data_IF_781388455156
#
_entry.id   IF_781388455156
#
_cell.length_a   1.000
_cell.length_b   1.000
_cell.length_c   1.000
_cell.angle_alpha   90.00
_cell.angle_beta   90.00
_cell.angle_gamma   90.00
#
_symmetry.space_group_name_H-M   'P 1'
#
loop_
_entity.id
_entity.type
_entity.pdbx_description
1 polymer ?
#
# COMPACT_ATOMS: atom_id res chain seq x y z
N UNK A 1 7.37 25.48 32.89
CA UNK A 1 6.77 24.96 31.57
C UNK A 1 8.40 25.36 30.18
N UNK A 2 8.78 24.61 29.88
CA UNK A 2 9.60 24.90 28.44
C UNK A 2 8.94 25.79 27.66
N UNK A 3 9.69 26.87 27.39
CA UNK A 3 8.96 27.50 26.58
C UNK A 3 8.91 27.04 25.12
N UNK A 4 10.08 26.25 24.38
CA UNK A 4 10.12 25.51 23.10
C UNK A 4 8.67 24.89 23.15
N UNK A 5 8.12 24.07 24.24
CA UNK A 5 7.18 22.97 24.26
C UNK A 5 6.02 23.34 22.93
N UNK A 6 5.30 24.31 23.26
CA UNK A 6 4.03 25.16 23.12
C UNK A 6 4.29 24.88 21.18
N UNK A 7 5.20 25.64 20.64
CA UNK A 7 5.84 26.11 19.73
C UNK A 7 6.15 24.75 18.98
N UNK A 8 6.55 24.13 19.61
CA UNK A 8 7.11 22.81 18.95
C UNK A 8 5.65 21.95 18.90
N UNK A 9 4.68 21.63 19.68
CA UNK A 9 3.96 20.74 19.87
C UNK A 9 2.92 21.37 18.62
N UNK A 10 3.18 22.56 18.38
CA UNK A 10 1.92 23.18 17.40
C UNK A 10 2.91 22.95 15.78
N UNK A 11 4.09 23.06 15.80
CA UNK A 11 4.56 22.45 14.46
C UNK A 11 4.42 21.10 14.50
N UNK A 12 4.40 20.14 15.25
CA UNK A 12 3.95 19.04 14.90
C UNK A 12 2.72 18.39 14.54
N UNK A 13 1.66 18.74 15.04
CA UNK A 13 0.48 18.62 14.49
C UNK A 13 -0.03 19.49 13.08
N UNK A 14 0.86 20.56 12.51
CA UNK A 14 1.02 21.10 11.56
C UNK A 14 1.59 20.61 10.42
N UNK A 15 2.11 19.44 10.87
CA UNK A 15 3.57 18.46 9.33
C UNK A 15 2.01 17.71 9.18
N UNK A 16 1.10 17.25 9.31
CA UNK A 16 -0.32 16.20 9.00
C UNK A 16 -1.55 16.85 8.24
N UNK A 17 -2.09 16.34 7.19
CA UNK A 17 -2.72 16.68 6.82
C UNK A 17 -4.26 16.54 7.94
N UNK A 18 -5.00 17.61 8.44
CA UNK A 18 -6.07 17.64 9.17
C UNK A 18 -7.03 17.09 8.51
N UNK A 19 -7.95 16.46 8.90
CA UNK A 19 -9.65 15.87 8.28
C UNK A 19 -10.14 16.86 8.00
N UNK A 20 -9.78 18.28 7.50
CA UNK A 20 -10.54 19.56 7.65
C UNK A 20 -10.90 19.77 6.00
N UNK A 21 -11.88 20.15 5.38
CA UNK A 21 -12.06 19.90 4.05
C UNK A 21 -11.12 21.18 3.45
N UNK A 22 -11.15 22.12 4.46
CA UNK A 22 -10.06 23.42 4.26
C UNK A 22 -8.73 23.45 4.51
N UNK A 23 -7.99 22.35 4.83
CA UNK A 23 -6.63 22.66 4.67
C UNK A 23 -6.19 22.22 3.52
N UNK A 24 -5.83 23.18 2.42
CA UNK A 24 -5.42 22.57 0.95
C UNK A 24 -4.00 23.03 0.50
N UNK A 25 -3.44 23.70 2.42
CA UNK A 25 -2.25 24.41 1.69
C UNK A 25 -0.90 23.41 2.40
N UNK A 26 -0.27 22.53 1.03
CA UNK A 26 0.61 22.00 1.21
C UNK A 26 2.00 22.42 1.64
N UNK A 27 1.81 23.55 1.72
CA UNK A 27 2.87 25.00 1.86
C UNK A 27 3.48 24.96 2.88
N UNK A 28 2.24 24.87 3.65
CA UNK A 28 1.87 25.25 5.02
C UNK A 28 2.83 24.52 5.65
N UNK A 29 2.18 23.41 5.51
CA UNK A 29 2.89 21.82 6.00
C UNK A 29 4.15 21.62 5.56
N UNK A 30 4.17 21.77 4.60
CA UNK A 30 5.82 21.73 3.98
C UNK A 30 7.24 22.79 5.14
N UNK A 31 6.40 24.15 5.12
CA UNK A 31 6.83 25.14 5.86
C UNK A 31 6.93 25.01 7.82
N UNK A 32 5.41 23.79 8.33
CA UNK A 32 5.49 23.52 9.43
C UNK A 32 6.83 22.51 9.55
N UNK A 33 7.00 21.28 8.57
CA UNK A 33 8.13 20.45 8.62
C UNK A 33 9.40 20.64 8.40
N UNK A 34 9.98 21.84 7.89
CA UNK A 34 11.15 22.45 7.84
C UNK A 34 11.34 24.00 9.01
N UNK A 35 10.45 24.26 9.43
CA UNK A 35 10.37 25.01 11.17
C UNK A 35 10.31 24.23 12.63
N UNK A 36 10.13 22.91 12.02
CA UNK A 36 10.02 21.87 13.15
C UNK A 36 11.10 21.44 13.67
N UNK A 37 12.31 20.95 12.39
CA UNK A 37 13.38 20.41 11.91
C UNK A 37 14.47 21.94 12.65
N UNK A 38 14.22 22.97 11.87
CA UNK A 38 15.32 23.96 12.25
C UNK A 38 15.12 24.46 13.71
N UNK A 39 13.93 24.26 14.17
CA UNK A 39 13.93 24.42 15.81
C UNK A 39 14.93 23.42 16.48
N UNK A 40 14.35 22.15 16.13
CA UNK A 40 15.13 21.73 16.72
C UNK A 40 16.75 21.19 16.69
N UNK A 41 17.22 21.83 15.58
CA UNK A 41 18.82 21.68 15.99
C UNK A 41 18.91 23.10 16.53
N UNK A 42 18.82 23.90 16.62
CA UNK A 42 18.67 25.19 17.25
C UNK A 42 18.47 25.22 18.55
N UNK A 43 17.97 24.24 19.42
CA UNK A 43 17.81 23.91 20.68
C UNK A 43 19.02 23.14 21.03
N UNK A 44 18.77 21.52 20.15
CA UNK A 44 20.06 20.73 20.46
C UNK A 44 21.51 21.53 20.37
N UNK A 45 21.74 22.39 19.46
CA UNK A 45 22.95 22.95 19.64
C UNK A 45 23.05 23.83 21.14
N UNK A 46 22.27 24.50 21.47
CA UNK A 46 22.16 25.13 22.69
C UNK A 46 22.20 24.61 23.59
N UNK A 47 21.50 23.10 23.86
CA UNK A 47 21.44 22.13 25.01
C UNK A 47 22.62 21.34 25.04
N UNK A 48 23.12 21.11 23.73
CA UNK A 48 24.55 20.39 24.05
C UNK A 48 25.42 21.19 24.82
N UNK A 49 25.55 22.12 25.42
CA UNK A 49 26.31 23.37 26.02
C UNK A 49 26.04 23.67 27.08
N UNK A 50 24.90 23.00 27.89
CA UNK A 50 24.15 23.55 29.15
C UNK A 50 24.07 22.12 29.78
N UNK A 51 24.89 20.76 29.08
CA UNK A 51 24.21 19.73 30.16
C UNK A 51 22.68 19.52 30.56
N UNK A 52 21.75 19.81 29.94
CA UNK A 52 20.37 19.63 30.44
C UNK A 52 19.24 19.78 29.49
N UNK A 53 19.13 18.57 28.72
CA UNK A 53 18.90 18.85 27.21
C UNK A 53 17.64 16.81 27.45
N UNK A 54 17.47 16.41 28.47
CA UNK A 54 17.37 15.14 27.60
C UNK A 54 15.80 15.08 27.81
N UNK A 55 14.83 15.94 28.26
CA UNK A 55 13.45 16.12 27.98
C UNK A 55 13.02 16.70 26.34
N UNK A 56 14.12 17.50 25.82
CA UNK A 56 14.04 17.74 24.76
C UNK A 56 14.30 16.40 23.68
N UNK A 57 15.29 16.07 23.73
CA UNK A 57 15.97 14.46 22.94
C UNK A 57 14.69 13.36 22.90
N UNK A 58 14.04 13.68 24.19
CA UNK A 58 12.85 12.09 24.35
C UNK A 58 11.58 13.07 23.76
N UNK A 59 11.70 13.81 23.71
CA UNK A 59 10.31 14.74 22.74
C UNK A 59 10.45 14.54 21.50
N UNK A 60 11.85 15.32 21.32
CA UNK A 60 12.35 14.66 19.54
C UNK A 60 12.47 13.33 19.11
N UNK A 61 12.39 12.11 20.08
CA UNK A 61 12.10 10.50 20.15
C UNK A 61 10.52 10.53 19.54
N UNK A 62 9.64 11.30 20.88
CA UNK A 62 8.50 10.56 20.85
C UNK A 62 7.47 10.94 20.22
N UNK A 63 7.67 12.43 19.66
CA UNK A 63 6.54 13.40 19.11
C UNK A 63 7.43 13.70 18.08
N UNK A 64 9.00 14.45 17.79
CA UNK A 64 8.84 14.76 16.18
C UNK A 64 8.78 13.58 15.56
N UNK A 65 9.62 12.66 15.75
CA UNK A 65 9.79 11.68 15.31
C UNK A 65 8.66 11.14 14.31
N UNK A 66 7.50 11.05 15.54
CA UNK A 66 6.33 10.51 14.94
C UNK A 66 5.25 11.68 14.41
N UNK A 67 5.71 12.80 14.11
CA UNK A 67 4.86 13.67 13.58
C UNK A 67 5.33 13.28 12.35
N UNK A 68 6.74 13.23 11.83
CA UNK A 68 7.29 13.26 10.58
C UNK A 68 7.20 11.90 9.74
N UNK A 69 7.12 10.73 10.22
CA UNK A 69 6.33 9.61 9.87
C UNK A 69 5.28 9.94 9.62
N UNK A 70 4.30 10.48 10.08
CA UNK A 70 2.76 10.78 9.74
C UNK A 70 3.01 11.88 8.21
N UNK A 71 3.85 12.56 8.25
CA UNK A 71 4.30 13.31 7.12
C UNK A 71 4.57 12.77 6.10
N UNK A 72 5.21 11.67 6.01
CA UNK A 72 5.61 10.40 4.85
C UNK A 72 4.24 10.06 4.08
N UNK A 73 2.87 10.10 5.38
CA UNK A 73 1.67 9.57 4.67
C UNK A 73 1.03 11.02 4.12
N UNK A 74 1.71 12.12 3.39
CA UNK A 74 1.06 12.96 2.77
C UNK A 74 0.74 12.79 1.42
N UNK A 75 -0.52 12.14 1.48
CA UNK A 75 -1.24 12.26 -0.39
C UNK A 75 -1.87 13.18 -0.90
N UNK A 76 -1.66 14.01 -0.58
CA UNK A 76 -2.81 15.21 -0.88
C UNK A 76 -2.42 15.55 -2.36
N UNK A 77 -4.07 16.05 -3.01
CA UNK A 77 -3.94 15.95 -4.52
C UNK A 77 -4.92 17.19 -4.66
N UNK A 78 -4.13 18.44 -5.12
CA UNK A 78 -4.72 19.86 -6.03
C UNK A 78 -4.49 19.81 -7.62
N UNK A 79 -5.01 20.56 -7.98
CA UNK A 79 -4.73 20.85 -9.47
C UNK A 79 -3.74 20.88 -10.17
N UNK A 80 -2.52 20.97 -9.05
CA UNK A 80 -0.86 20.65 -9.88
C UNK A 80 -0.65 19.05 -9.69
N UNK A 81 -1.64 18.47 -8.96
CA UNK A 81 -1.38 16.68 -8.68
C UNK A 81 -1.02 16.95 -7.88
N UNK A 82 0.26 15.57 -7.40
CA UNK A 82 0.29 15.03 -5.78
C UNK A 82 1.22 15.83 -5.09
N UNK A 83 0.40 17.44 -4.44
CA UNK A 83 1.48 18.53 -3.81
C UNK A 83 1.62 17.79 -2.30
N UNK A 84 0.90 16.70 -1.73
CA UNK A 84 1.48 16.00 -0.83
C UNK A 84 2.70 15.64 -0.90
N UNK A 85 3.57 15.10 -2.40
CA UNK A 85 4.71 14.99 -2.18
C UNK A 85 5.93 15.93 -1.74
N UNK A 86 5.60 17.14 -1.49
CA UNK A 86 6.48 18.07 -1.11
C UNK A 86 7.05 17.84 -0.09
N UNK A 87 5.58 17.63 1.04
CA UNK A 87 5.50 17.43 2.70
C UNK A 87 6.60 16.17 3.06
N UNK A 88 6.01 15.07 2.16
CA UNK A 88 6.75 14.01 2.09
C UNK A 88 8.77 14.50 1.49
N UNK A 89 8.83 14.85 0.74
CA UNK A 89 10.62 15.31 0.75
C UNK A 89 11.00 15.91 1.51
N UNK A 90 9.78 16.95 2.23
CA UNK A 90 10.54 17.39 3.00
C UNK A 90 10.77 16.89 4.43
N UNK A 91 10.28 15.74 4.56
CA UNK A 91 9.95 14.68 5.97
C UNK A 91 11.02 14.13 5.98
N UNK A 92 11.57 13.23 4.35
CA UNK A 92 12.30 12.70 4.69
C UNK A 92 13.99 13.28 5.00
N UNK A 93 14.02 14.44 4.54
CA UNK A 93 15.36 15.43 4.69
C UNK A 93 15.10 15.47 6.42
N UNK A 94 14.19 16.19 7.25
CA UNK A 94 13.87 15.64 8.18
C UNK A 94 14.00 15.20 9.41
N UNK A 95 13.50 13.71 8.89
CA UNK A 95 13.42 12.46 9.53
C UNK A 95 15.25 11.92 9.68
N UNK A 96 15.62 11.74 8.14
CA UNK A 96 17.94 11.95 8.20
C UNK A 96 18.01 12.79 9.48
N UNK A 97 18.05 14.01 9.77
CA UNK A 97 18.48 15.03 10.12
C UNK A 97 17.79 15.03 11.91
N UNK A 98 16.65 14.21 12.17
CA UNK A 98 16.61 13.88 13.54
C UNK A 98 17.09 12.72 13.88
N UNK A 99 17.41 12.10 12.93
CA UNK A 99 17.91 10.24 12.87
C UNK A 99 19.55 11.33 13.81
N UNK A 100 20.43 11.95 12.83
CA UNK A 100 21.44 12.36 13.24
C UNK A 100 21.63 13.30 14.50
N UNK A 101 20.48 13.93 15.07
CA UNK A 101 20.63 14.31 16.13
C UNK A 101 20.33 13.65 17.35
N UNK A 102 19.55 12.60 17.02
CA UNK A 102 19.53 11.16 18.05
C UNK A 102 20.61 10.73 18.36
N UNK A 103 21.45 10.10 17.28
CA UNK A 103 22.57 8.69 17.20
C UNK A 103 23.76 10.17 18.04
N UNK A 104 23.58 11.06 17.51
CA UNK A 104 24.79 12.02 18.44
C UNK A 104 24.56 12.29 19.43
N UNK A 105 23.72 12.48 20.26
CA UNK A 105 23.37 12.21 21.62
C UNK A 105 23.82 11.20 22.34
N UNK A 106 23.20 10.07 22.01
CA UNK A 106 23.69 8.58 22.62
C UNK A 106 25.30 8.46 21.79
N UNK A 107 25.43 9.07 21.46
CA UNK A 107 27.42 8.68 21.29
C UNK A 107 27.66 9.35 22.22
N UNK A 108 27.63 10.85 22.49
CA UNK A 108 28.21 11.60 23.39
C UNK A 108 27.92 10.92 24.93
N UNK A 109 26.38 10.88 25.27
CA UNK A 109 26.32 9.78 26.43
C UNK A 109 27.20 8.65 26.41
N UNK A 110 27.42 7.62 25.95
CA UNK A 110 28.18 6.77 25.78
C UNK A 110 29.93 6.86 26.08
N UNK A 111 30.64 8.40 25.58
CA UNK A 111 31.63 8.30 26.17
C UNK A 111 31.57 9.22 27.67
N UNK A 112 30.68 9.95 27.67
CA UNK A 112 30.16 10.26 28.89
C UNK A 112 30.49 9.37 30.27
N UNK A 113 29.83 8.14 30.05
CA UNK A 113 30.12 6.97 31.00
C UNK A 113 31.32 6.07 30.61
N UNK A 114 31.82 6.21 29.79
CA UNK A 114 32.98 5.32 29.56
C UNK A 114 34.78 6.50 30.22
N UNK A 115 34.41 7.95 30.27
CA UNK A 115 34.75 8.40 30.74
C UNK A 115 34.71 8.84 32.59
N UNK A 116 33.89 8.39 33.22
CA UNK A 116 33.57 8.16 34.76
C UNK A 116 34.02 6.41 35.31
N UNK A 117 34.07 5.76 34.88
CA UNK A 117 34.13 4.39 34.66
C UNK A 117 35.47 3.98 35.82
N UNK A 118 36.08 4.52 36.22
CA UNK A 118 37.24 3.87 37.04
C UNK A 118 36.76 3.50 38.31
N UNK A 119 36.92 2.10 38.81
CA UNK A 119 36.98 1.34 39.79
C UNK A 119 35.92 1.54 40.74
N UNK A 120 34.68 0.75 40.28
CA UNK A 120 33.99 -0.04 40.88
C UNK A 120 33.37 -1.42 40.03
N UNK A 121 33.93 -2.38 40.78
CA UNK A 121 33.27 -4.23 40.28
C UNK A 121 31.72 -4.41 40.14
N UNK A 122 31.13 -3.93 39.59
CA UNK A 122 29.58 -4.35 40.11
C UNK A 122 29.07 -4.59 38.32
N UNK A 123 28.95 -5.82 38.47
CA UNK A 123 29.23 -7.29 37.38
C UNK A 123 28.39 -6.53 36.23
N UNK A 124 29.36 -7.06 34.91
CA UNK A 124 28.92 -6.59 33.84
C UNK A 124 27.48 -7.06 32.89
N UNK A 125 26.46 -7.46 34.01
CA UNK A 125 25.17 -7.90 33.26
C UNK A 125 24.22 -6.73 34.17
N UNK A 126 24.55 -5.73 34.97
CA UNK A 126 23.50 -4.63 35.18
C UNK A 126 23.63 -3.35 34.40
N UNK A 127 25.44 -3.48 34.00
CA UNK A 127 25.57 -1.99 33.30
C UNK A 127 25.27 -2.42 31.97
N UNK A 128 24.84 -3.52 31.24
CA UNK A 128 24.58 -3.35 29.58
C UNK A 128 23.31 -3.57 29.88
N UNK A 129 22.11 -3.81 30.72
CA UNK A 129 20.85 -3.64 31.26
C UNK A 129 20.15 -2.16 31.20
N UNK A 130 20.89 -1.30 31.92
CA UNK A 130 20.90 -0.14 32.21
C UNK A 130 21.10 0.96 30.60
N UNK A 131 22.45 0.25 30.26
CA UNK A 131 22.89 1.35 29.23
C UNK A 131 22.04 1.23 27.66
N UNK A 132 21.30 0.27 27.74
CA UNK A 132 20.12 -0.37 26.42
C UNK A 132 18.93 0.17 27.12
N UNK A 133 18.20 0.85 28.03
CA UNK A 133 17.13 1.18 28.73
C UNK A 133 17.03 2.80 28.31
N UNK A 134 17.69 2.98 27.82
CA UNK A 134 18.34 5.17 27.25
C UNK A 134 18.84 5.27 26.27
N UNK A 135 18.51 4.30 25.22
CA UNK A 135 18.98 4.79 23.64
C UNK A 135 17.99 5.82 23.21
N UNK A 136 18.10 6.70 22.52
CA UNK A 136 17.17 7.53 21.69
C UNK A 136 17.36 6.85 20.63
N UNK A 137 17.92 6.58 19.77
CA UNK A 137 17.81 5.95 17.99
C UNK A 137 17.71 4.57 18.82
N UNK A 138 16.76 3.85 18.62
CA UNK A 138 16.67 2.68 18.79
C UNK A 138 16.34 1.33 17.55
N UNK A 139 16.26 0.42 17.46
CA UNK A 139 15.80 -0.94 16.83
C UNK A 139 14.49 -0.16 15.61
N UNK A 140 13.51 0.36 16.44
CA UNK A 140 12.42 0.76 15.90
C UNK A 140 11.98 1.67 15.23
N UNK A 141 12.94 2.85 15.63
CA UNK A 141 12.86 4.10 14.74
C UNK A 141 13.97 4.05 13.41
N UNK A 142 14.86 3.07 13.76
CA UNK A 142 15.76 2.38 12.65
C UNK A 142 15.07 1.76 11.50
N UNK A 143 14.22 0.94 11.89
CA UNK A 143 13.11 0.26 11.37
C UNK A 143 12.10 1.13 10.62
N UNK A 144 11.45 2.05 11.26
CA UNK A 144 10.34 2.38 10.66
C UNK A 144 11.33 3.76 9.55
N UNK A 145 12.20 4.32 9.91
CA UNK A 145 12.75 5.59 9.24
C UNK A 145 13.33 4.25 7.64
N UNK A 146 13.74 3.45 7.91
CA UNK A 146 14.23 2.87 6.42
C UNK A 146 13.01 2.45 5.45
N UNK A 147 12.27 1.89 6.20
CA UNK A 147 10.66 1.63 5.53
C UNK A 147 9.85 2.44 5.27
N UNK A 148 9.57 3.64 6.05
CA UNK A 148 9.44 4.79 5.20
C UNK A 148 9.89 5.96 4.24
N UNK A 149 11.19 5.40 4.61
CA UNK A 149 12.07 6.05 3.13
C UNK A 149 11.73 5.32 2.00
N UNK A 150 11.69 3.94 2.49
CA UNK A 150 11.69 2.59 1.04
C UNK A 150 10.86 2.48 0.48
N UNK A 151 9.50 2.63 1.41
CA UNK A 151 8.59 3.33 0.65
C UNK A 151 7.88 4.14 -0.36
N UNK A 152 8.48 5.14 -0.77
CA UNK A 152 8.92 6.53 -1.05
C UNK A 152 9.73 5.75 -2.44
N UNK A 153 10.34 5.40 -2.02
CA UNK A 153 11.70 4.71 -3.24
C UNK A 153 10.72 3.79 -4.21
N UNK A 154 9.91 3.37 -3.79
CA UNK A 154 9.21 2.45 -4.90
C UNK A 154 7.77 3.27 -5.64
N UNK A 155 7.24 4.09 -5.22
CA UNK A 155 5.98 5.16 -5.47
C UNK A 155 6.57 5.52 -7.26
N UNK A 156 5.18 6.38 -7.63
CA UNK A 156 5.29 6.86 -9.30
C UNK A 156 5.89 7.83 -9.48
N UNK A 157 6.22 8.76 -8.34
CA UNK A 157 6.92 9.93 -8.86
C UNK A 157 8.75 10.00 -8.97
N UNK A 158 8.89 9.80 -10.03
CA UNK A 158 10.25 9.69 -10.50
C UNK A 158 11.38 10.76 -9.32
N UNK A 159 10.80 12.19 -9.63
CA UNK A 159 11.59 12.83 -8.14
C UNK A 159 11.90 12.21 -6.82
N UNK A 160 10.43 11.83 -6.81
CA UNK A 160 10.56 11.35 -5.31
C UNK A 160 11.05 10.27 -4.82
N UNK A 161 11.57 9.04 -5.91
CA UNK A 161 12.20 7.97 -6.07
C UNK A 161 13.21 8.15 -5.26
N UNK A 162 13.89 9.13 -6.70
CA UNK A 162 15.35 9.58 -6.68
C UNK A 162 16.11 10.51 -5.44
N UNK A 163 14.99 10.66 -4.73
CA UNK A 163 15.36 11.53 -3.46
C UNK A 163 15.04 10.63 -2.24
N UNK A 164 14.29 9.74 -2.21
CA UNK A 164 14.03 8.66 -1.35
C UNK A 164 15.64 7.70 -0.85
N UNK A 165 16.16 7.56 -2.83
CA UNK A 165 17.29 6.71 -2.57
C UNK A 165 18.39 7.19 -1.91
N UNK A 166 18.58 8.69 -2.66
CA UNK A 166 19.47 9.73 -2.03
C UNK A 166 19.47 9.73 -0.61
N UNK A 167 18.61 9.68 -0.21
CA UNK A 167 18.34 10.19 1.25
C UNK A 167 19.08 8.49 2.37
N UNK A 168 18.37 7.40 1.88
CA UNK A 168 18.99 5.39 1.77
C UNK A 168 20.47 6.22 1.95
N UNK A 169 21.08 6.44 0.80
CA UNK A 169 22.57 6.56 0.57
C UNK A 169 23.26 7.36 1.85
N UNK A 170 22.55 8.55 2.09
CA UNK A 170 23.16 9.72 3.42
C UNK A 170 23.00 8.41 4.46
N UNK A 171 21.82 7.78 4.99
CA UNK A 171 21.51 7.00 6.25
C UNK A 171 22.96 6.08 6.09
N UNK A 172 23.25 5.10 5.07
CA UNK A 172 23.80 4.16 5.04
C UNK A 172 25.66 4.61 4.32
N UNK A 173 25.87 5.83 4.14
CA UNK A 173 27.01 5.70 3.59
C UNK A 173 27.45 7.21 4.60
N UNK A 174 27.26 7.57 5.53
CA UNK A 174 27.35 8.90 6.45
C UNK A 174 28.65 8.81 6.70
N UNK A 175 29.85 9.48 6.11
CA UNK A 175 31.08 9.89 6.45
C UNK A 175 31.45 9.79 8.14
N UNK A 176 31.29 10.12 8.81
CA UNK A 176 31.29 10.50 10.13
C UNK A 176 31.06 9.13 11.27
N UNK A 177 29.86 8.71 11.18
CA UNK A 177 28.78 7.95 11.88
C UNK A 177 28.62 6.73 11.37
N UNK A 178 28.80 5.08 11.38
CA UNK A 178 27.91 4.43 11.47
C UNK A 178 27.04 4.37 11.75
N UNK A 179 25.79 4.35 11.21
CA UNK A 179 24.27 4.57 11.70
C UNK A 179 23.73 3.15 12.35
N UNK A 180 23.54 3.32 13.53
CA UNK A 180 23.40 1.55 14.23
C UNK A 180 22.31 1.02 13.97
N UNK A 181 21.44 -0.07 14.69
CA UNK A 181 20.05 -0.76 14.37
C UNK A 181 19.98 -1.24 13.14
N UNK A 182 20.25 -0.35 11.91
CA UNK A 182 19.81 -0.34 10.53
C UNK A 182 19.96 -2.11 10.29
N UNK A 183 18.25 -2.70 10.19
CA UNK A 183 18.14 -3.80 9.64
C UNK A 183 18.74 -4.64 8.47
N UNK A 184 19.16 -5.46 8.40
CA UNK A 184 19.84 -5.84 6.68
C UNK A 184 20.65 -5.10 6.02
N UNK A 185 21.52 -4.28 6.94
CA UNK A 185 22.32 -3.33 6.36
C UNK A 185 23.58 -3.59 5.09
N UNK A 186 24.21 -4.81 5.15
CA UNK A 186 24.45 -5.43 4.18
C UNK A 186 23.64 -5.36 3.17
N UNK A 187 22.72 -5.85 2.67
CA UNK A 187 21.78 -6.33 1.90
C UNK A 187 21.62 -4.68 1.55
N UNK A 188 21.12 -3.68 1.96
CA UNK A 188 20.30 -2.37 1.82
C UNK A 188 21.89 -1.88 0.88
N UNK A 189 23.10 -2.24 0.70
CA UNK A 189 24.66 -1.27 0.46
C UNK A 189 24.11 -2.29 -0.55
N UNK A 190 24.22 -3.27 -0.90
CA UNK A 190 24.37 -4.26 -2.45
C UNK A 190 22.98 -3.47 -3.24
N UNK A 191 22.04 -3.41 -3.04
CA UNK A 191 20.73 -2.62 -3.68
C UNK A 191 20.60 -0.90 -3.46
N UNK A 192 21.42 -0.32 -2.73
CA UNK A 192 21.30 1.33 -3.07
C UNK A 192 22.95 1.39 -2.72
N UNK A 193 24.21 0.75 -3.49
CA UNK A 193 25.91 1.16 -3.55
C UNK A 193 25.66 3.02 -3.52
N UNK A 194 26.90 2.96 -2.79
CA UNK A 194 27.43 4.64 -2.91
C UNK A 194 28.23 4.84 -4.66
N UNK A 195 27.50 4.69 -5.36
CA UNK A 195 27.46 4.85 -6.98
C UNK A 195 26.66 6.12 -7.48
N UNK A 196 27.45 7.05 -7.90
CA UNK A 196 26.72 8.69 -8.59
C UNK A 196 26.28 8.26 -9.81
N UNK A 197 26.91 6.85 -10.66
CA UNK A 197 26.37 6.35 -11.97
C UNK A 197 25.45 5.93 -12.08
N UNK A 198 24.26 5.86 -11.34
CA UNK A 198 22.91 5.41 -11.63
C UNK A 198 22.00 6.00 -11.48
N UNK A 199 21.29 6.06 -12.54
CA UNK A 199 19.98 6.71 -13.05
C UNK A 199 18.85 6.48 -12.39
N UNK A 200 18.87 6.70 -10.95
CA UNK A 200 17.66 6.39 -9.97
C UNK A 200 16.27 6.39 -10.42
N UNK A 201 15.85 7.89 -11.19
CA UNK A 201 14.71 8.44 -11.90
C UNK A 201 14.35 7.36 -12.55
N UNK A 202 15.37 6.60 -13.27
CA UNK A 202 15.13 5.55 -14.39
C UNK A 202 14.31 4.66 -13.92
N UNK A 203 12.88 3.61 -14.35
CA UNK A 203 12.44 2.57 -13.65
C UNK A 203 12.98 1.46 -13.82
N UNK A 204 13.51 1.20 -15.69
CA UNK A 204 13.84 -0.15 -15.15
C UNK A 204 15.58 0.33 -14.63
N UNK A 205 16.25 0.95 -14.04
CA UNK A 205 17.62 0.86 -13.51
C UNK A 205 16.98 0.85 -12.04
N UNK A 206 15.83 1.44 -11.73
CA UNK A 206 15.41 1.36 -10.03
C UNK A 206 15.15 0.08 -9.41
N UNK A 207 13.96 -0.26 -10.07
CA UNK A 207 13.00 -1.59 -9.79
C UNK A 207 13.77 -2.54 -9.59
N UNK A 208 14.48 -3.03 -10.58
CA UNK A 208 15.19 -4.28 -10.22
C UNK A 208 16.02 -4.68 -8.86
N UNK A 209 16.64 -3.35 -8.41
CA UNK A 209 17.12 -3.15 -7.09
C UNK A 209 16.47 -3.36 -6.42
N UNK A 210 15.25 -2.29 -6.38
CA UNK A 210 13.61 -2.04 -4.92
C UNK A 210 13.54 -3.01 -4.17
N UNK A 211 12.98 -3.92 -5.64
CA UNK A 211 12.03 -4.98 -5.16
C UNK A 211 12.63 -6.07 -4.32
N UNK A 212 13.79 -5.90 -4.37
CA UNK A 212 15.24 -7.20 -3.25
C UNK A 212 14.78 -6.88 -1.90
N UNK A 213 14.14 -6.02 -2.19
CA UNK A 213 13.75 -5.22 -0.57
C UNK A 213 12.50 -6.07 0.03
N UNK A 214 11.40 -6.74 -0.77
CA UNK A 214 10.59 -7.24 -0.56
C UNK A 214 11.36 -9.01 0.76
N UNK A 215 12.87 -9.09 0.27
CA UNK A 215 13.16 -10.39 1.26
C UNK A 215 13.43 -9.89 2.43
N UNK A 216 13.19 -8.86 3.28
CA UNK A 216 13.72 -7.98 4.53
C UNK A 216 12.24 -7.72 4.94
N UNK A 217 11.70 -8.59 5.58
CA UNK A 217 10.11 -8.86 6.70
C UNK A 217 10.43 -7.35 7.56
N UNK A 218 11.34 -6.74 7.68
CA UNK A 218 11.12 -5.59 8.20
C UNK A 218 10.73 -4.16 7.32
N UNK A 219 11.30 -4.20 6.00
CA UNK A 219 10.89 -3.30 4.72
C UNK A 219 9.41 -4.02 4.08
N UNK A 220 9.10 -5.06 3.82
CA UNK A 220 8.55 -5.75 2.60
C UNK A 220 6.92 -5.49 2.99
N UNK A 221 5.93 -4.97 3.50
CA UNK A 221 4.82 -4.40 4.18
C UNK A 221 4.97 -2.75 3.52
N UNK A 222 6.04 -2.14 3.91
CA UNK A 222 6.07 -0.46 3.68
C UNK A 222 6.32 -0.53 1.83
N UNK A 223 7.44 -1.39 1.90
CA UNK A 223 8.13 -1.58 0.33
C UNK A 223 6.75 -1.63 -1.26
N UNK A 224 5.94 -2.74 -0.56
CA UNK A 224 4.82 -3.55 -0.79
C UNK A 224 3.87 -2.78 -1.01
N UNK A 225 3.11 -1.58 0.07
CA UNK A 225 2.56 -0.76 0.11
C UNK A 225 2.87 0.65 -1.34
N UNK A 226 4.32 0.98 -1.29
CA UNK A 226 4.36 2.06 -2.55
C UNK A 226 4.67 1.33 -3.55
N UNK A 227 5.00 0.25 -3.69
CA UNK A 227 5.10 -0.82 -5.27
C UNK A 227 4.21 -1.04 -5.71
N UNK A 228 2.56 -0.97 -5.13
CA UNK A 228 1.64 -1.18 -6.05
C UNK A 228 1.19 -0.17 -6.46
N UNK A 229 1.67 1.10 -5.66
CA UNK A 229 1.36 2.56 -6.38
C UNK A 229 1.62 2.64 -8.03
N UNK A 230 3.10 2.00 -8.19
CA UNK A 230 3.61 1.77 -9.38
C UNK A 230 3.28 0.93 -10.45
N UNK A 231 3.06 -0.47 -10.11
CA UNK A 231 3.22 -1.56 -10.93
C UNK A 231 1.39 -1.76 -11.38
N UNK A 232 0.82 -1.19 -10.26
CA UNK A 232 -1.01 -1.08 -10.50
C UNK A 232 -1.25 0.27 -10.71
N UNK A 233 -0.14 1.00 -11.39
CA UNK A 233 -0.76 2.52 -11.36
C UNK A 233 -1.38 3.06 -12.84
N UNK A 234 -1.64 4.00 -13.36
CA UNK A 234 -2.25 4.53 -14.62
C UNK A 234 -0.82 5.15 -15.71
N UNK A 235 0.10 4.71 -15.55
CA UNK A 235 1.41 5.06 -16.12
C UNK A 235 2.06 3.93 -16.73
N UNK A 236 1.98 3.61 -18.30
CA UNK A 236 1.81 2.60 -19.23
C UNK A 236 3.64 1.89 -18.75
N UNK A 237 4.17 2.75 -19.16
CA UNK A 237 5.95 2.41 -19.04
C UNK A 237 6.39 2.37 -17.67
N UNK A 238 6.01 3.18 -16.78
CA UNK A 238 6.35 2.48 -15.18
C UNK A 238 6.14 1.60 -14.89
N UNK A 239 4.64 0.96 -14.99
CA UNK A 239 3.54 -0.06 -14.94
C UNK A 239 4.61 -1.30 -15.62
N UNK A 240 4.91 -1.22 -16.49
CA UNK A 240 5.74 -2.61 -17.13
C UNK A 240 6.89 -2.49 -16.80
N UNK A 241 7.81 -1.38 -16.35
CA UNK A 241 8.68 -1.87 -15.96
C UNK A 241 8.70 -2.51 -14.67
N UNK A 242 7.92 -1.66 -13.69
CA UNK A 242 7.72 -2.21 -11.97
C UNK A 242 7.52 -3.60 -11.94
N UNK A 243 6.41 -3.92 -12.81
CA UNK A 243 5.82 -5.58 -12.80
C UNK A 243 7.04 -6.26 -13.46
N UNK A 244 7.63 -5.78 -14.20
CA UNK A 244 8.61 -6.42 -14.86
C UNK A 244 9.65 -7.04 -14.12
N UNK A 245 10.15 -5.96 -12.85
CA UNK A 245 11.16 -5.93 -12.21
C UNK A 245 10.52 -7.27 -10.89
N UNK A 246 9.25 -6.64 -10.23
CA UNK A 246 8.66 -7.45 -10.08
C UNK A 246 8.48 -9.44 -9.66
N UNK A 247 7.83 -9.69 -11.07
CA UNK A 247 7.97 -11.09 -11.66
C UNK A 247 8.81 -11.32 -12.01
N UNK A 248 10.41 -10.75 -12.27
CA UNK A 248 11.85 -10.74 -12.24
C UNK A 248 11.91 -11.87 -11.10
N UNK A 249 11.88 -10.59 -9.82
CA UNK A 249 11.99 -10.68 -8.86
C UNK A 249 11.43 -12.02 -8.05
N UNK A 250 10.40 -12.40 -8.52
CA UNK A 250 10.04 -13.35 -7.93
C UNK A 250 10.16 -15.09 -8.21
N UNK A 251 10.65 -14.95 -9.86
CA UNK A 251 11.51 -16.17 -10.98
C UNK A 251 12.37 -16.40 -10.38
N UNK A 252 13.39 -15.19 -9.89
CA UNK A 252 14.79 -15.94 -10.16
C UNK A 252 15.09 -16.72 -8.94
N UNK A 253 15.75 -17.73 -9.36
CA UNK A 253 16.78 -18.70 -8.74
C UNK A 253 17.39 -18.44 -7.79
N UNK A 254 18.17 -17.49 -7.58
CA UNK A 254 19.60 -16.99 -7.14
C UNK A 254 19.28 -16.59 -6.00
N UNK A 255 18.09 -15.76 -5.67
CA UNK A 255 18.11 -15.27 -4.72
C UNK A 255 17.41 -16.30 -3.41
N UNK A 256 17.81 -16.36 -1.96
CA UNK A 256 17.56 -17.74 -1.15
C UNK A 256 16.94 -16.55 -0.60
N UNK A 257 15.81 -16.75 -0.10
CA UNK A 257 14.77 -16.11 1.11
C UNK A 257 15.38 -17.05 2.50
N UNK A 258 15.72 -16.12 3.50
CA UNK A 258 16.49 -16.63 4.63
C UNK A 258 15.36 -16.65 5.67
N UNK A 259 14.12 -17.25 5.06
CA UNK A 259 12.76 -18.05 5.91
C UNK A 259 12.93 -19.54 5.56
N UNK A 260 12.92 -20.28 6.87
CA UNK A 260 13.42 -21.56 5.69
C UNK A 260 11.94 -21.98 5.24
N UNK A 261 11.44 -22.46 4.22
CA UNK A 261 10.92 -23.40 3.69
C UNK A 261 9.62 -22.69 2.72
N UNK A 262 9.74 -20.93 2.95
CA UNK A 262 8.78 -20.30 2.07
C UNK A 262 9.06 -19.68 1.27
N UNK A 263 7.86 -19.79 0.28
CA UNK A 263 8.46 -19.28 -1.42
C UNK A 263 8.76 -17.79 -0.77
N UNK A 264 9.09 -16.83 -2.28
CA UNK A 264 8.50 -15.10 -2.46
C UNK A 264 7.25 -14.71 -2.43
N UNK A 265 6.68 -15.99 -3.49
CA UNK A 265 5.11 -15.84 -3.81
C UNK A 265 4.54 -15.77 -2.36
N UNK A 266 4.78 -17.04 -1.75
CA UNK A 266 4.03 -17.14 -0.39
C UNK A 266 4.26 -15.87 0.44
N UNK A 267 5.36 -15.46 0.43
CA UNK A 267 5.83 -14.12 1.29
C UNK A 267 4.89 -12.60 0.56
N UNK A 268 5.20 -12.88 -0.61
CA UNK A 268 4.26 -11.47 -1.41
C UNK A 268 2.73 -11.90 -0.98
N UNK A 269 2.23 -13.11 -0.87
CA UNK A 269 0.96 -13.31 -1.07
C UNK A 269 0.13 -12.74 0.59
N UNK A 270 1.09 -13.30 1.83
CA UNK A 270 1.03 -12.31 2.75
C UNK A 270 1.07 -11.07 2.88
N UNK A 271 2.08 -10.53 2.71
CA UNK A 271 2.18 -8.92 2.58
C UNK A 271 0.68 -8.28 1.92
N UNK A 272 0.63 -9.26 0.80
CA UNK A 272 -0.94 -8.21 0.00
C UNK A 272 -1.82 -8.86 0.44
N UNK A 273 -2.16 -9.77 1.41
CA UNK A 273 -3.31 -9.81 2.41
C UNK A 273 -3.29 -8.61 3.41
N UNK A 274 -2.51 -8.36 4.32
CA UNK A 274 -2.07 -7.47 4.88
C UNK A 274 -2.54 -6.10 4.00
N UNK A 275 -1.79 -5.68 2.80
CA UNK A 275 -1.82 -4.67 2.46
C UNK A 275 -3.52 -3.98 2.36
N UNK A 276 -4.35 -5.13 1.57
CA UNK A 276 -5.62 -5.46 1.55
C UNK A 276 -6.18 -4.76 2.90
N UNK A 277 -6.15 -5.31 3.77
CA UNK A 277 -6.59 -5.31 5.49
C UNK A 277 -6.10 -4.12 5.73
N UNK A 278 -4.66 -3.80 5.80
CA UNK A 278 -4.33 -2.12 6.49
C UNK A 278 -4.99 -1.09 5.75
N UNK A 279 -5.17 -1.24 4.47
CA UNK A 279 -5.80 0.03 3.50
C UNK A 279 -7.36 -0.31 2.79
N UNK A 280 -7.94 -0.72 4.01
CA UNK A 280 -9.37 -0.95 3.64
C UNK A 280 -10.44 0.62 3.22
N UNK A 281 -11.23 0.52 2.34
CA UNK A 281 -11.82 1.33 1.85
C UNK A 281 -10.50 2.98 1.21
N UNK A 282 -9.31 2.77 1.24
CA UNK A 282 -8.41 3.53 0.86
C UNK A 282 -8.33 3.47 -0.76
N UNK A 283 -9.07 3.85 -1.77
CA UNK A 283 -9.17 3.61 -2.82
C UNK A 283 -7.66 3.99 -3.76
N UNK A 284 -6.86 4.95 -3.00
CA UNK A 284 -5.53 5.56 -3.58
C UNK A 284 -4.71 4.27 -3.47
N UNK A 285 -5.10 3.21 -2.52
CA UNK A 285 -4.09 2.00 -2.34
C UNK A 285 -4.98 0.66 -2.78
N UNK A 286 -6.06 0.61 -3.20
CA UNK A 286 -6.90 -0.97 -2.90
C UNK A 286 -6.44 -1.00 -4.19
N UNK A 287 -7.27 0.05 -5.02
CA UNK A 287 -6.98 0.17 -6.65
C UNK A 287 -5.92 -0.17 -7.09
N UNK A 288 -5.13 0.37 -7.17
CA UNK A 288 -3.48 -0.05 -7.92
C UNK A 288 -3.03 -1.59 -6.92
N UNK A 289 -3.42 -2.24 -5.70
CA UNK A 289 -3.44 -3.14 -5.68
C UNK A 289 -4.18 -4.02 -5.94
N UNK A 290 -5.55 -4.40 -6.02
CA UNK A 290 -6.68 -5.29 -7.22
C UNK A 290 -5.75 -5.33 -8.66
N UNK A 291 -5.27 -4.22 -9.41
CA UNK A 291 -4.12 -3.72 -10.38
C UNK A 291 -3.49 -4.92 -10.71
N UNK A 292 -2.48 -4.53 -9.31
CA UNK A 292 -1.11 -5.80 -9.56
C UNK A 292 -1.27 -7.19 -9.08
N UNK A 293 -2.46 -7.42 -7.97
CA UNK A 293 -2.97 -8.58 -7.92
C UNK A 293 -3.21 -9.67 -9.15
N UNK A 294 -4.30 -8.61 -10.30
CA UNK A 294 -4.52 -9.41 -11.66
C UNK A 294 -3.97 -9.55 -12.20
N UNK A 295 -2.50 -8.43 -12.27
CA UNK A 295 -1.57 -8.89 -13.54
C UNK A 295 -0.70 -10.11 -12.99
N UNK A 296 -0.60 -9.88 -11.78
CA UNK A 296 0.18 -10.98 -10.83
C UNK A 296 -0.37 -12.53 -11.66
N UNK A 297 -1.72 -12.67 -11.34
CA UNK A 297 -2.82 -13.88 -11.92
C UNK A 297 -2.47 -14.23 -13.20
N UNK A 298 -2.33 -13.01 -13.65
CA UNK A 298 -2.14 -12.93 -15.82
C UNK A 298 -1.36 -13.55 -15.77
N UNK A 299 -0.27 -13.03 -15.18
CA UNK A 299 1.32 -13.91 -15.08
C UNK A 299 1.46 -15.60 -14.40
N UNK A 300 0.48 -16.02 -13.86
CA UNK A 300 0.49 -17.09 -13.45
C UNK A 300 1.53 -17.13 -12.32
N UNK A 301 2.01 -16.02 -11.30
CA UNK A 301 2.26 -16.21 -10.09
C UNK A 301 1.77 -17.07 -9.12
N UNK A 302 1.01 -17.12 -9.17
CA UNK A 302 -0.42 -17.29 -7.93
C UNK A 302 -1.19 -19.32 -8.26
N UNK A 303 -0.78 -19.50 -9.86
CA UNK A 303 -1.48 -20.06 -10.00
C UNK A 303 -1.09 -21.53 -10.07
N UNK A 304 -0.26 -21.66 -8.59
CA UNK A 304 0.16 -23.39 -8.57
C UNK A 304 -0.21 -24.28 -7.61
N UNK A 305 -0.72 -25.33 -7.69
CA UNK A 305 -1.77 -26.31 -7.20
C UNK A 305 -1.80 -25.95 -5.47
N UNK A 306 -1.01 -26.21 -4.51
CA UNK A 306 -0.54 -25.88 -3.35
C UNK A 306 0.18 -24.73 -2.89
N UNK A 307 -0.85 -24.66 -1.44
CA UNK A 307 -0.23 -23.31 -0.82
C UNK A 307 -0.80 -22.05 -0.46
N UNK A 308 -1.75 -21.88 -1.36
CA UNK A 308 -2.29 -20.67 -1.58
C UNK A 308 -3.75 -20.31 -1.08
N UNK A 309 -4.83 -21.63 -0.65
CA UNK A 309 -6.05 -21.44 -0.17
C UNK A 309 -6.37 -20.22 0.87
N UNK A 310 -5.33 -20.01 1.97
CA UNK A 310 -5.60 -18.79 2.76
C UNK A 310 -5.65 -17.46 2.13
N UNK A 311 -4.62 -17.21 1.36
CA UNK A 311 -4.50 -16.06 0.50
C UNK A 311 -5.68 -16.06 -0.31
N UNK A 312 -6.03 -17.00 -0.75
CA UNK A 312 -7.43 -17.09 -2.06
C UNK A 312 -8.83 -16.59 -1.15
N UNK A 313 -8.64 -17.19 0.08
CA UNK A 313 -9.75 -17.48 0.48
C UNK A 313 -9.76 -15.67 1.35
N UNK A 314 -8.56 -15.04 1.65
CA UNK A 314 -8.94 -13.48 2.43
C UNK A 314 -8.72 -12.97 1.16
N UNK A 315 -8.26 -12.84 -0.03
CA UNK A 315 -8.77 -12.39 -1.02
C UNK A 315 -9.79 -12.15 -1.63
N UNK A 316 -10.65 -12.93 -2.02
CA UNK A 316 -11.97 -13.16 -1.85
C UNK A 316 -13.37 -12.59 -0.72
N UNK A 317 -12.98 -12.62 0.39
CA UNK A 317 -13.28 -11.85 1.01
C UNK A 317 -13.21 -10.12 1.26
N UNK A 318 -11.34 -9.47 1.10
CA UNK A 318 -11.20 -8.49 1.03
C UNK A 318 -12.09 -8.14 -0.62
N UNK A 319 -12.12 -8.66 -1.56
CA UNK A 319 -12.49 -8.18 -2.94
C UNK A 319 -14.38 -7.60 -2.12
N UNK A 320 -14.56 -9.01 -1.88
CA UNK A 320 -16.17 -8.67 -1.39
C UNK A 320 -16.21 -7.57 -1.25
N UNK A 321 -15.59 -7.07 0.20
CA UNK A 321 -15.77 -6.00 1.05
C UNK A 321 -15.62 -4.51 0.14
N UNK A 322 -14.93 -4.76 -0.80
CA UNK A 322 -13.75 -3.63 -1.53
C UNK A 322 -15.20 -3.10 -2.75
N UNK A 323 -15.73 -3.89 -3.01
CA UNK A 323 -16.55 -4.00 -4.47
C UNK A 323 -18.09 -3.79 -4.50
N UNK A 324 -18.22 -3.61 -2.64
CA UNK A 324 -19.64 -3.85 -2.17
C UNK A 324 -19.98 -1.87 -2.35
N UNK A 325 -20.89 -1.65 -3.30
CA UNK A 325 -21.21 -0.41 -3.12
C UNK A 325 -20.10 0.82 -3.93
N UNK A 326 -19.32 0.35 -4.74
CA UNK A 326 -17.96 1.06 -5.27
C UNK A 326 -18.44 1.49 -6.77
N UNK A 327 -18.21 2.96 -7.00
CA UNK A 327 -18.51 3.32 -8.13
C UNK A 327 -16.89 3.82 -9.23
N UNK A 328 -16.31 2.74 -8.35
CA UNK A 328 -14.99 3.01 -9.03
C UNK A 328 -14.99 1.59 -10.47
N UNK A 329 -14.83 1.66 -11.78
CA UNK A 329 -15.22 1.35 -12.68
C UNK A 329 -13.37 -0.07 -12.98
N UNK A 330 -12.86 0.90 -12.54
CA UNK A 330 -11.15 0.26 -12.53
C UNK A 330 -10.83 -0.54 -11.69
N UNK A 331 -11.17 -0.31 -10.20
CA UNK A 331 -11.59 -1.25 -9.33
C UNK A 331 -12.49 -2.35 -9.23
N UNK A 332 -13.49 -1.96 -9.90
CA UNK A 332 -14.41 -3.53 -9.79
C UNK A 332 -14.07 -4.38 -11.15
N UNK A 333 -13.89 -3.86 -12.24
CA UNK A 333 -13.19 -4.61 -13.20
C UNK A 333 -11.93 -5.63 -12.60
N UNK A 334 -10.95 -4.72 -12.31
CA UNK A 334 -9.89 -5.51 -11.39
C UNK A 334 -10.04 -6.34 -10.32
N UNK A 335 -11.43 -6.01 -9.95
CA UNK A 335 -11.66 -7.31 -8.52
C UNK A 335 -12.74 -8.61 -9.47
N UNK A 336 -13.53 -8.16 -10.82
CA UNK A 336 -14.17 -9.00 -11.24
C UNK A 336 -13.29 -10.18 -11.89
N UNK A 337 -12.32 -9.57 -12.79
CA UNK A 337 -10.86 -10.57 -12.99
C UNK A 337 -10.45 -11.08 -11.75
N UNK A 338 -9.95 -10.64 -10.81
CA UNK A 338 -9.68 -11.66 -9.61
C UNK A 338 -10.47 -12.51 -9.07
N UNK A 339 -11.69 -12.16 -8.97
CA UNK A 339 -12.79 -13.00 -8.78
C UNK A 339 -12.99 -14.27 -10.11
N UNK A 340 -12.84 -13.92 -11.44
CA UNK A 340 -12.63 -14.78 -12.52
C UNK A 340 -11.46 -15.74 -12.04
N UNK A 341 -10.22 -15.31 -11.55
CA UNK A 341 -8.99 -16.37 -12.00
C UNK A 341 -8.93 -17.06 -10.33
N UNK A 342 -9.74 -16.45 -9.59
CA UNK A 342 -9.84 -17.86 -8.34
C UNK A 342 -10.86 -18.44 -8.56
N UNK A 343 -11.56 -18.69 -9.00
CA UNK A 343 -12.91 -19.35 -10.18
C UNK A 343 -12.05 -20.45 -11.09
N UNK A 344 -11.69 -19.82 -11.70
CA UNK A 344 -10.84 -21.00 -12.44
C UNK A 344 -9.69 -21.97 -11.90
N UNK A 345 -9.48 -21.51 -10.74
CA UNK A 345 -8.96 -22.84 -10.00
C UNK A 345 -9.52 -24.13 -8.99
N UNK A 346 -9.06 -24.80 -9.25
CA UNK A 346 -9.71 -25.91 -8.26
C UNK A 346 -9.70 -26.02 -6.78
N UNK A 347 -9.37 -24.98 -6.17
CA UNK A 347 -9.37 -24.71 -4.75
C UNK A 347 -11.10 -24.53 -4.61
N UNK A 348 -11.24 -25.05 -2.50
CA UNK A 348 -12.23 -24.86 -2.54
C UNK A 348 -13.31 -23.41 -2.50
N UNK A 349 -12.15 -22.57 -2.65
CA UNK A 349 -12.35 -20.87 -2.60
C UNK A 349 -13.14 -21.17 -4.09
N UNK A 350 -13.11 -21.37 -4.85
CA UNK A 350 -13.57 -21.39 -6.11
C UNK A 350 -15.16 -20.95 -6.55
N UNK A 351 -15.65 -21.63 -5.57
CA UNK A 351 -17.23 -21.97 -5.79
C UNK A 351 -17.87 -20.92 -4.77
N UNK A 352 -16.89 -19.86 -4.24
CA UNK A 352 -17.17 -18.45 -3.04
C UNK A 352 -17.09 -17.24 -3.82
N UNK A 353 -15.65 -17.61 -5.16
CA UNK A 353 -15.44 -16.59 -5.78
C UNK A 353 -16.48 -16.44 -7.19
N UNK A 354 -17.06 -17.68 -7.57
CA UNK A 354 -18.06 -17.59 -8.22
C UNK A 354 -19.13 -17.41 -8.33
N UNK A 355 -19.64 -17.71 -7.04
CA UNK A 355 -21.04 -16.70 -6.57
C UNK A 355 -21.24 -15.61 -6.09
N UNK A 356 -20.10 -15.04 -6.39
CA UNK A 356 -19.71 -13.28 -5.69
C UNK A 356 -19.78 -12.96 -7.12
N UNK A 357 -19.00 -13.21 -7.94
CA UNK A 357 -19.06 -13.45 -9.50
C UNK A 357 -19.91 -13.11 -10.01
N UNK A 358 -21.09 -13.88 -9.81
CA UNK A 358 -22.37 -14.20 -10.22
C UNK A 358 -23.15 -12.86 -9.47
N UNK A 359 -23.00 -12.17 -8.61
CA UNK A 359 -24.14 -11.23 -8.12
C UNK A 359 -23.59 -9.96 -9.34
N UNK A 360 -22.32 -9.67 -10.18
CA UNK A 360 -22.05 -8.51 -10.71
C UNK A 360 -23.26 -9.18 -11.53
N UNK A 361 -23.38 -10.17 -12.75
CA UNK A 361 -24.51 -9.69 -13.73
C UNK A 361 -25.90 -9.30 -13.28
N UNK A 362 -26.27 -9.16 -12.11
CA UNK A 362 -27.73 -8.06 -12.01
C UNK A 362 -26.85 -6.70 -11.69
N UNK A 363 -25.57 -6.47 -11.75
CA UNK A 363 -24.80 -4.73 -11.07
C UNK A 363 -25.71 -3.41 -11.90
N UNK A 364 -25.97 -2.13 -11.37
CA UNK A 364 -26.52 -1.16 -11.31
C UNK A 364 -25.94 -0.45 -12.89
N UNK A 365 -24.48 -1.14 -13.14
CA UNK A 365 -23.85 -0.20 -14.22
C UNK A 365 -23.47 -1.59 -15.39
N UNK A 366 -24.24 -1.00 -16.50
CA UNK A 366 -24.26 -2.05 -17.97
C UNK A 366 -22.59 -2.96 -18.30
N UNK A 367 -21.81 -1.73 -18.11
CA UNK A 367 -20.48 -1.96 -18.67
C UNK A 367 -20.16 -2.78 -17.39
N UNK A 368 -20.47 -3.30 -16.66
CA UNK A 368 -20.00 -3.88 -15.26
C UNK A 368 -20.25 -5.50 -15.48
N UNK A 369 -22.02 -5.34 -15.73
CA UNK A 369 -22.88 -6.46 -16.40
C UNK A 369 -21.74 -7.22 -17.54
N UNK A 370 -21.68 -6.44 -18.11
CA UNK A 370 -21.06 -7.16 -19.51
C UNK A 370 -19.55 -7.46 -18.86
N UNK A 371 -18.98 -6.92 -18.48
CA UNK A 371 -17.66 -7.59 -17.97
C UNK A 371 -17.84 -8.76 -17.40
N UNK A 372 -18.67 -8.68 -16.09
CA UNK A 372 -19.20 -9.78 -15.23
C UNK A 372 -19.35 -10.85 -16.47
N UNK A 373 -20.32 -10.98 -17.16
CA UNK A 373 -20.76 -12.14 -18.06
C UNK A 373 -19.62 -12.74 -18.72
N UNK A 374 -18.59 -11.87 -19.53
CA UNK A 374 -17.47 -12.51 -19.77
C UNK A 374 -16.39 -13.09 -18.81
N UNK A 375 -16.21 -12.57 -17.79
CA UNK A 375 -15.44 -13.06 -16.86
C UNK A 375 -16.07 -14.63 -16.33
N UNK A 376 -17.59 -14.62 -16.63
CA UNK A 376 -18.10 -15.63 -16.06
C UNK A 376 -18.15 -17.19 -17.61
N UNK A 377 -18.11 -16.73 -18.40
CA UNK A 377 -17.50 -17.56 -19.77
C UNK A 377 -16.90 -18.02 -19.29
N UNK A 378 -15.76 -17.11 -19.78
CA UNK A 378 -13.87 -17.50 -19.33
C UNK A 378 -14.06 -18.23 -18.25
N UNK A 379 -14.66 -18.51 -17.59
CA UNK A 379 -14.55 -19.69 -15.99
C UNK A 379 -14.86 -20.38 -16.11
N UNK A 380 -16.60 -20.59 -17.07
CA UNK A 380 -16.71 -21.87 -17.28
C UNK A 380 -16.60 -22.59 -18.85
N UNK A 381 -15.11 -21.70 -19.29
CA UNK A 381 -14.38 -22.52 -19.91
C UNK A 381 -13.06 -23.64 -19.70
N UNK A 382 -12.58 -23.00 -18.45
CA UNK A 382 -11.57 -23.41 -17.43
C UNK A 382 -11.93 -24.42 -16.59
N UNK A 383 -12.90 -23.94 -16.21
CA UNK A 383 -13.23 -25.18 -14.97
C UNK A 383 -14.87 -25.71 -15.03
N UNK A 384 -14.68 -26.89 -15.51
CA UNK A 384 -15.89 -27.91 -15.80
C UNK A 384 -16.74 -28.56 -14.29
N UNK A 385 -16.48 -27.99 -13.18
CA UNK A 385 -16.52 -28.55 -11.63
C UNK A 385 -17.65 -27.84 -11.51
N UNK A 386 -18.05 -26.37 -11.39
CA UNK A 386 -18.63 -25.15 -11.15
C UNK A 386 -20.11 -25.44 -11.16
N UNK A 387 -20.47 -26.38 -12.25
CA UNK A 387 -21.92 -26.35 -13.18
C UNK A 387 -22.16 -27.47 -13.30
N UNK A 388 -22.96 -27.99 -12.92
CA UNK A 388 -24.00 -30.07 -13.57
C UNK A 388 -23.39 -29.87 -14.77
N UNK A 389 -22.69 -30.55 -15.36
CA UNK A 389 -22.25 -30.82 -17.04
C UNK A 389 -23.33 -30.43 -17.67
N UNK A 390 -24.63 -31.29 -17.81
CA UNK A 390 -25.54 -30.84 -17.95
C UNK A 390 -26.28 -29.66 -18.68
N UNK A 391 -25.52 -29.05 -17.44
CA UNK A 391 -26.40 -27.33 -17.85
C UNK A 391 -24.77 -26.36 -18.12
N UNK A 392 -23.88 -26.96 -18.49
CA UNK A 392 -23.16 -26.14 -18.81
C UNK A 392 -23.10 -25.94 -20.48
N UNK A 393 -23.62 -26.26 -21.19
CA UNK A 393 -24.07 -25.69 -22.60
C UNK A 393 -25.07 -24.45 -22.82
N UNK A 394 -26.02 -24.64 -21.90
CA UNK A 394 -27.11 -23.97 -21.48
C UNK A 394 -26.83 -22.70 -20.90
N UNK A 395 -25.81 -22.59 -19.87
CA UNK A 395 -25.51 -21.21 -19.29
C UNK A 395 -24.89 -20.84 -19.99
N UNK A 396 -23.57 -21.51 -20.90
CA UNK A 396 -23.11 -20.50 -21.89
C UNK A 396 -23.79 -20.23 -22.80
N UNK A 397 -24.74 -20.91 -23.55
CA UNK A 397 -25.89 -20.42 -24.65
C UNK A 397 -26.23 -18.85 -23.79
N UNK A 398 -26.64 -19.20 -22.39
CA UNK A 398 -27.29 -18.07 -22.12
C UNK A 398 -26.56 -16.81 -21.53
N UNK A 399 -25.49 -16.86 -21.15
CA UNK A 399 -24.51 -15.80 -21.24
C UNK A 399 -24.79 -15.26 -22.75
N UNK A 400 -24.23 -15.81 -23.43
CA UNK A 400 -23.81 -15.13 -24.66
C UNK A 400 -25.31 -14.52 -25.82
N UNK A 401 -26.20 -15.36 -25.70
CA UNK A 401 -27.39 -14.68 -26.02
C UNK A 401 -27.84 -13.39 -25.06
N UNK A 402 -27.75 -13.37 -23.61
CA UNK A 402 -28.32 -12.05 -23.14
C UNK A 402 -26.97 -11.18 -23.25
N UNK A 403 -28.51 -9.68 -23.74
CA UNK A 403 -27.74 -8.65 -23.79
C UNK A 403 -28.04 -7.87 -21.98
N UNK A 404 -26.52 -8.09 -21.33
CA UNK A 404 -25.96 -7.73 -20.73
C UNK A 404 -25.88 -6.08 -20.34
N UNK A 405 -25.61 -5.19 -20.97
CA UNK A 405 -25.52 -4.17 -21.33
C UNK A 405 -27.25 -3.54 -21.71
N UNK A 406 -28.22 -4.42 -21.27
CA UNK A 406 -29.65 -3.98 -21.68
C UNK A 406 -30.51 -3.53 -20.77
N UNK A 407 -31.59 -3.94 -20.23
CA UNK A 407 -32.22 -4.00 -18.67
C UNK A 407 -31.72 -4.62 -17.78
N UNK A 408 -32.00 -4.11 -16.63
CA UNK A 408 -31.58 -4.52 -15.40
C UNK A 408 -32.34 -5.36 -15.05
N UNK A 409 -33.36 -5.42 -14.95
CA UNK A 409 -34.21 -6.54 -14.53
C UNK A 409 -34.06 -8.01 -15.24
N UNK A 410 -34.32 -7.80 -16.78
CA UNK A 410 -33.81 -9.32 -17.40
C UNK A 410 -32.65 -9.81 -16.69
N UNK A 411 -31.10 -8.78 -16.91
CA UNK A 411 -29.58 -9.46 -16.50
C UNK A 411 -29.81 -9.97 -15.23
N UNK A 412 -31.06 -9.40 -14.09
CA UNK A 412 -31.18 -10.23 -12.88
C UNK A 412 -32.10 -11.46 -12.55
N UNK A 413 -32.97 -11.69 -14.02
CA UNK A 413 -33.80 -12.84 -13.85
C UNK A 413 -32.74 -13.93 -14.79
N UNK A 414 -31.71 -13.68 -15.40
CA UNK A 414 -30.93 -14.42 -16.24
C UNK A 414 -30.11 -15.10 -15.48
N UNK A 415 -29.40 -13.63 -14.54
CA UNK A 415 -28.46 -14.25 -13.32
C UNK A 415 -29.27 -15.55 -12.53
N UNK A 416 -30.73 -15.53 -12.51
CA UNK A 416 -31.17 -16.17 -11.49
C UNK A 416 -30.77 -17.73 -11.44
N UNK A 417 -31.52 -17.77 -13.37
CA UNK A 417 -31.40 -19.14 -13.79
C UNK A 417 -29.28 -19.15 -14.12
N UNK A 418 -29.10 -18.87 -13.81
CA UNK A 418 -27.50 -19.09 -13.91
C UNK A 418 -27.08 -19.58 -12.45
N UNK A 419 -27.79 -19.15 -11.48
CA UNK A 419 -27.40 -19.51 -10.03
C UNK A 419 -28.19 -20.37 -9.41
N UNK A 420 -29.12 -20.95 -10.46
CA UNK A 420 -29.72 -22.21 -10.24
C UNK A 420 -29.25 -23.35 -11.07
N UNK A 421 -28.40 -23.05 -11.72
CA UNK A 421 -27.93 -24.41 -12.92
C UNK A 421 -26.29 -24.39 -12.39
N UNK A 422 -26.04 -23.38 -11.18
CA UNK A 422 -24.64 -24.00 -10.65
C UNK A 422 -24.74 -24.24 -8.94
N UNK A 423 -26.54 -24.14 -8.70
CA UNK A 423 -26.37 -24.93 -7.21
C UNK A 423 -26.61 -24.14 -6.15
N UNK A 424 -26.20 -22.58 -6.84
CA UNK A 424 -26.46 -21.75 -5.80
C UNK A 424 -28.66 -21.18 -5.52
N UNK A 425 -28.88 -21.71 -4.91
CA UNK A 425 -30.51 -21.47 -4.47
C UNK A 425 -30.33 -19.65 -3.79
N UNK A 426 -31.14 -18.90 -4.79
CA UNK A 426 -31.54 -18.15 -3.77
C UNK A 426 -32.76 -18.38 -3.29
N UNK A 427 -33.06 -18.19 -1.27
CA UNK A 427 -33.97 -18.32 -0.99
C UNK A 427 -34.86 -17.07 -1.01
N UNK A 428 -35.91 -17.28 -2.26
CA UNK A 428 -36.95 -16.17 -2.60
C UNK A 428 -37.73 -15.87 -1.06
N UNK A 429 -37.76 -14.65 -0.25
CA UNK A 429 -38.24 -14.28 0.40
C UNK A 429 -39.38 -13.80 -0.80
N UNK A 430 -40.84 -14.44 -0.57
CA UNK A 430 -41.65 -14.19 -1.37
C UNK A 430 -42.12 -12.80 -0.33
N UNK A 431 -41.88 -11.58 -0.94
CA UNK A 431 -42.97 -10.92 -0.37
C UNK A 431 -44.22 -10.93 -1.51
N UNK A 432 -45.27 -11.17 -0.70
CA UNK A 432 -46.65 -11.33 -1.09
C UNK A 432 -46.96 -9.97 -1.19
N UNK A 433 -47.46 -9.83 -2.59
CA UNK A 433 -47.78 -7.84 -3.07
C UNK A 433 -48.82 -7.63 -2.19
N UNK A 434 -48.70 -6.16 -1.92
CA UNK A 434 -49.64 -4.93 -1.72
C UNK A 434 -49.62 -4.18 -2.55
N UNK A 435 -50.29 -3.96 -3.41
CA UNK A 435 -50.34 -3.01 -4.63
C UNK A 435 -51.30 -2.21 -4.02
N UNK A 436 -50.21 -1.06 -3.86
CA UNK A 436 -51.06 0.42 -3.92
C UNK A 436 -50.67 1.28 -4.46
N UNK A 437 -51.34 1.74 -5.73
CA UNK A 437 -51.31 2.31 -6.58
C UNK A 437 -50.96 4.35 -6.25
N UNK A 438 -49.29 4.88 -6.58
CA UNK A 438 -49.38 5.81 -6.25
C UNK A 438 -48.52 6.83 -7.99
N UNK A 439 -49.38 6.75 -8.77
CA UNK A 439 -49.10 7.82 -9.45
C UNK A 439 -48.83 9.39 -9.21
N UNK A 440 -47.28 9.13 -9.74
CA UNK A 440 -46.28 10.40 -9.66
C UNK A 440 -45.52 10.89 -11.46
N UNK A 441 -45.71 11.83 -11.90
CA UNK A 441 -45.51 12.14 -13.05
C UNK A 441 -43.95 12.27 -13.79
N UNK A 442 -43.71 11.51 -14.56
CA UNK A 442 -42.09 11.83 -15.29
C UNK A 442 -41.92 13.05 -15.71
N UNK A 443 -40.61 13.02 -15.43
CA UNK A 443 -39.93 13.96 -16.08
C UNK A 443 -38.95 13.62 -16.32
N UNK A 444 -38.71 13.01 -18.34
CA UNK A 444 -37.68 13.17 -18.31
C UNK A 444 -36.58 14.11 -18.88
N UNK A 445 -35.94 14.05 -17.99
CA UNK A 445 -34.20 14.80 -18.37
C UNK A 445 -33.21 14.09 -19.17
N UNK A 446 -33.44 14.07 -20.68
CA UNK A 446 -32.31 13.11 -21.76
C UNK A 446 -31.22 13.60 -21.56
N UNK A 447 -30.44 14.78 -21.11
CA UNK A 447 -29.43 15.64 -20.55
C UNK A 447 -28.40 14.60 -19.68
N UNK A 448 -28.33 13.80 -18.89
CA UNK A 448 -28.03 13.38 -17.41
C UNK A 448 -26.92 12.49 -18.14
N UNK A 449 -26.86 11.92 -19.29
CA UNK A 449 -25.87 11.38 -19.75
C UNK A 449 -24.54 12.16 -20.47
N UNK A 450 -24.66 13.19 -20.95
CA UNK A 450 -24.08 13.92 -21.43
C UNK A 450 -22.99 14.93 -20.75
N UNK A 451 -23.43 15.04 -19.26
CA UNK A 451 -22.45 15.22 -17.85
C UNK A 451 -21.24 14.52 -18.12
N UNK A 452 -21.80 12.93 -18.01
CA UNK A 452 -20.63 12.48 -17.49
C UNK A 452 -19.77 12.16 -18.57
N UNK A 453 -19.79 12.60 -20.13
CA UNK A 453 -18.96 12.64 -20.56
C UNK A 453 -17.84 13.89 -20.84
N UNK A 454 -18.34 15.13 -19.43
CA UNK A 454 -17.37 16.08 -20.28
C UNK A 454 -16.04 16.04 -18.52
N UNK A 455 -16.60 15.69 -18.02
CA UNK A 455 -15.71 14.47 -17.04
C UNK A 455 -14.27 13.71 -17.05
N UNK A 456 -14.40 13.25 -18.71
CA UNK A 456 -13.69 12.46 -18.82
C UNK A 456 -12.70 12.63 -19.71
N UNK A 457 -12.72 14.22 -20.14
CA UNK A 457 -11.56 14.99 -21.03
C UNK A 457 -11.00 15.83 -20.42
N UNK A 458 -11.03 15.74 -19.27
CA UNK A 458 -9.58 17.03 -18.15
C UNK A 458 -8.53 17.18 -18.40
N UNK A 459 -7.97 18.24 -19.71
CA UNK A 459 -6.56 18.55 -19.64
C UNK A 459 -6.18 18.53 -17.99
#
# INVERSE_FOLDING_TARGET
MLKWMPVMSKLCSSCTIEDKPDDPDAEARVNSVRGLISVCETLTASFDQLSNGDSLYAYIKDYVMRALFRALDDYAVDNRGDVGSWVREAAMDALVRCMFILCKRDIVALRAVSATGHDSELGDMEVNASSTAYRLFDSGIAQDLVAGIAKQAVEKIDKIREIAIKTLQRILYHQEHLIPFIPHRELLEEIIPNSRDLEWAVPTVSYPRLVKLLQVSYYSKSVLSGLVISTGGLQESLKKASMSALVGYLQDSDINTNCEGKSREYLLSCDLLWGLQHYQKCDRVITPMFKTIEALFSKKVFLNKEGYSEFYSGLVDSVSSELKGSKDFTKLCAGLSILGYISSESDGTCTKAFSQLLTFLGHRYPKIRKAAADQVYLVLLQNDDLIVSENMDKAQELLAETCWEGDVEEARRRRSEINEMAGFRVTTSQKSGKQETRTVAASTDENRSYSSLVDFSGY
#
